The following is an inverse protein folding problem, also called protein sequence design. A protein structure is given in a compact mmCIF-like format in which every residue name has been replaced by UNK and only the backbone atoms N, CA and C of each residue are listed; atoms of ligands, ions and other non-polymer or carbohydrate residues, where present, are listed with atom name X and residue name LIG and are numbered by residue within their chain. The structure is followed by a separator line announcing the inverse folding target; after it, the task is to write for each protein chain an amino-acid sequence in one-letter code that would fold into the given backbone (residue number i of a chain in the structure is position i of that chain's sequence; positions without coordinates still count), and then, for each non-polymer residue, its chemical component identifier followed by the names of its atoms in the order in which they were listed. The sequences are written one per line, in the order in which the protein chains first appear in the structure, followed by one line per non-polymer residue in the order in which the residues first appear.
data_IF_346711199005
#
_entry.id   IF_346711199005
#
_cell.length_a   1.000
_cell.length_b   1.000
_cell.length_c   1.000
_cell.angle_alpha   90.00
_cell.angle_beta   90.00
_cell.angle_gamma   90.00
#
_symmetry.space_group_name_H-M   'P 1'
#
loop_
_entity.id
_entity.type
_entity.pdbx_description
1 polymer ?
#
# COMPACT_ATOMS: atom_id res chain seq x y z
N UNK A 1 -58.14 -16.39 -30.19
CA UNK A 1 -57.73 -15.75 -31.58
C UNK A 1 -56.25 -15.55 -31.39
N UNK A 2 -55.95 -16.03 -33.06
CA UNK A 2 -54.59 -16.47 -33.15
C UNK A 2 -53.75 -15.30 -33.54
N UNK A 3 -52.49 -15.45 -33.21
CA UNK A 3 -51.37 -14.74 -34.59
C UNK A 3 -49.84 -14.87 -33.23
N UNK A 4 -48.54 -14.92 -33.66
CA UNK A 4 -48.07 -15.57 -34.70
C UNK A 4 -46.81 -16.35 -34.17
N UNK A 5 -46.10 -17.35 -34.25
CA UNK A 5 -45.17 -17.83 -34.70
C UNK A 5 -43.71 -17.21 -35.70
N UNK A 6 -42.55 -17.18 -35.42
CA UNK A 6 -41.77 -16.90 -36.03
C UNK A 6 -39.78 -17.52 -35.29
N UNK A 7 -40.21 -18.61 -34.84
CA UNK A 7 -38.24 -19.41 -35.30
C UNK A 7 -38.02 -19.45 -36.55
N UNK A 8 -36.61 -19.32 -37.16
CA UNK A 8 -35.86 -19.96 -38.21
C UNK A 8 -34.43 -20.10 -38.03
N UNK A 9 -33.94 -21.07 -38.23
CA UNK A 9 -32.75 -21.80 -38.40
C UNK A 9 -31.85 -20.87 -39.58
N UNK A 10 -30.43 -20.77 -38.85
CA UNK A 10 -28.74 -20.94 -39.25
C UNK A 10 -28.45 -20.71 -41.15
N UNK A 11 -27.31 -20.32 -41.09
CA UNK A 11 -26.36 -20.88 -41.77
C UNK A 11 -25.32 -20.14 -41.72
N UNK A 12 -24.42 -21.32 -41.33
CA UNK A 12 -22.94 -21.19 -41.11
C UNK A 12 -22.13 -21.68 -42.73
N UNK A 13 -21.49 -20.74 -43.08
CA UNK A 13 -20.85 -21.15 -44.74
C UNK A 13 -19.48 -20.52 -44.43
N UNK A 14 -19.30 -22.23 -45.08
CA UNK A 14 -17.41 -22.20 -44.88
C UNK A 14 -16.86 -21.73 -46.41
N UNK A 15 -15.53 -20.93 -46.42
CA UNK A 15 -14.68 -20.93 -47.46
C UNK A 15 -13.56 -21.70 -47.32
N UNK A 16 -13.68 -23.00 -48.18
CA UNK A 16 -12.08 -23.45 -48.52
C UNK A 16 -11.13 -22.36 -49.46
N UNK A 17 -9.74 -22.81 -49.41
CA UNK A 17 -8.53 -23.40 -49.66
C UNK A 17 -7.76 -22.99 -49.61
N UNK A 18 -5.91 -23.36 -50.19
CA UNK A 18 -5.20 -23.58 -50.74
C UNK A 18 -4.09 -22.63 -49.79
N UNK A 19 -2.95 -22.27 -49.86
CA UNK A 19 -1.92 -24.00 -49.79
C UNK A 19 -1.06 -23.59 -48.70
N UNK A 20 -0.51 -24.88 -47.54
CA UNK A 20 0.43 -25.76 -48.14
C UNK A 20 1.80 -25.28 -47.85
N UNK A 21 2.70 -25.34 -47.24
CA UNK A 21 4.00 -25.55 -47.23
C UNK A 21 4.16 -25.92 -45.84
N UNK A 22 4.70 -27.13 -45.62
CA UNK A 22 5.65 -27.83 -44.25
C UNK A 22 6.67 -28.67 -44.94
N UNK A 23 7.40 -27.74 -44.01
CA UNK A 23 9.27 -28.80 -43.97
C UNK A 23 9.74 -29.50 -43.31
N UNK A 24 9.28 -30.82 -43.33
CA UNK A 24 9.51 -31.86 -42.36
C UNK A 24 11.01 -31.89 -42.74
N UNK A 25 12.31 -32.55 -41.59
CA UNK A 25 13.19 -33.22 -42.07
C UNK A 25 13.99 -33.94 -42.74
N UNK A 26 14.87 -34.17 -43.27
CA UNK A 26 15.87 -35.06 -43.64
C UNK A 26 16.72 -35.23 -43.25
N UNK A 27 16.93 -36.42 -42.81
CA UNK A 27 17.65 -37.52 -42.36
C UNK A 27 18.78 -37.91 -43.56
N UNK A 28 19.91 -37.65 -43.31
CA UNK A 28 21.25 -38.08 -44.26
C UNK A 28 22.40 -38.83 -43.20
N UNK A 29 22.75 -40.00 -43.81
CA UNK A 29 23.56 -41.09 -42.93
C UNK A 29 25.09 -40.26 -43.68
N UNK A 30 26.22 -40.57 -42.24
CA UNK A 30 27.10 -40.05 -42.76
C UNK A 30 28.00 -40.26 -41.59
N UNK A 31 29.02 -41.88 -41.94
CA UNK A 31 29.99 -42.76 -40.93
C UNK A 31 31.32 -41.86 -40.41
N UNK A 32 31.46 -42.71 -39.38
CA UNK A 32 33.10 -42.36 -38.93
C UNK A 32 33.57 -40.86 -38.10
N UNK A 33 34.18 -41.27 -37.22
CA UNK A 33 35.04 -40.29 -36.28
C UNK A 33 34.90 -40.54 -35.02
N UNK A 34 36.01 -41.12 -34.24
CA UNK A 34 36.48 -41.47 -32.83
C UNK A 34 36.23 -39.80 -31.87
N UNK A 35 36.06 -40.01 -30.59
CA UNK A 35 36.63 -39.28 -29.74
C UNK A 35 36.30 -38.28 -29.12
N UNK A 36 35.77 -38.15 -27.67
CA UNK A 36 36.22 -37.16 -26.50
C UNK A 36 34.76 -36.26 -26.04
N UNK A 37 34.41 -36.99 -24.73
CA UNK A 37 33.28 -35.80 -24.35
C UNK A 37 34.04 -34.46 -23.35
N UNK A 38 33.50 -33.65 -24.11
CA UNK A 38 34.02 -31.98 -23.15
C UNK A 38 32.34 -31.71 -22.90
N UNK A 39 32.48 -32.05 -21.23
CA UNK A 39 31.08 -31.42 -20.88
C UNK A 39 31.45 -29.44 -20.76
N UNK A 40 30.96 -29.60 -21.91
CA UNK A 40 30.38 -27.62 -21.70
C UNK A 40 29.77 -27.35 -20.86
N UNK A 41 30.75 -26.20 -19.96
CA UNK A 41 30.12 -25.74 -18.96
C UNK A 41 29.42 -24.18 -19.49
N UNK A 42 28.22 -23.64 -19.75
CA UNK A 42 27.85 -22.30 -19.92
C UNK A 42 27.92 -21.59 -18.51
N UNK A 43 29.00 -20.54 -19.07
CA UNK A 43 29.30 -19.46 -18.21
C UNK A 43 28.09 -18.32 -17.98
N UNK A 44 27.50 -18.52 -16.75
CA UNK A 44 26.32 -17.27 -16.58
C UNK A 44 27.17 -16.34 -16.14
N UNK A 45 26.83 -15.40 -17.11
CA UNK A 45 26.90 -13.41 -16.56
C UNK A 45 26.56 -13.30 -15.18
N UNK A 46 27.54 -13.32 -13.99
CA UNK A 46 26.94 -12.99 -12.92
C UNK A 46 26.61 -11.12 -13.46
N UNK A 47 25.40 -11.17 -12.96
CA UNK A 47 24.42 -9.91 -12.48
C UNK A 47 24.31 -10.33 -10.90
N UNK A 48 24.81 -8.98 -10.48
CA UNK A 48 25.27 -8.79 -8.81
C UNK A 48 23.58 -8.85 -8.30
N UNK A 49 23.12 -9.86 -7.83
CA UNK A 49 21.64 -9.88 -6.82
C UNK A 49 22.50 -9.51 -5.73
N UNK A 50 22.38 -8.22 -5.49
CA UNK A 50 22.23 -8.05 -3.63
C UNK A 50 21.33 -8.95 -3.21
N UNK A 51 21.93 -9.76 -2.33
CA UNK A 51 21.10 -10.48 -1.80
C UNK A 51 21.19 -9.75 -0.47
N UNK A 52 19.67 -9.35 -0.09
CA UNK A 52 19.04 -8.89 1.37
C UNK A 52 19.80 -9.80 2.56
N UNK A 53 21.00 -9.11 3.27
CA UNK A 53 21.00 -10.11 4.14
C UNK A 53 20.15 -10.00 5.45
N UNK A 54 19.57 -11.17 5.60
CA UNK A 54 18.47 -11.42 6.37
C UNK A 54 18.50 -11.72 7.61
N UNK A 55 19.60 -11.84 7.97
CA UNK A 55 20.15 -12.84 8.96
C UNK A 55 20.98 -11.55 9.96
N UNK A 56 21.45 -10.63 9.76
CA UNK A 56 22.27 -9.05 10.21
C UNK A 56 21.29 -9.25 11.61
N UNK A 57 21.94 -9.68 13.00
CA UNK A 57 20.96 -8.92 14.05
C UNK A 57 20.63 -6.91 14.00
N UNK A 58 19.99 -6.72 14.27
CA UNK A 58 19.10 -5.45 14.28
C UNK A 58 20.39 -4.87 15.12
N UNK A 59 21.09 -3.37 14.44
CA UNK A 59 21.84 -2.79 15.31
C UNK A 59 20.79 -1.70 15.65
N UNK A 60 20.53 -0.82 16.80
CA UNK A 60 20.02 0.30 17.02
C UNK A 60 20.94 1.44 16.56
N UNK A 61 19.85 2.31 16.07
CA UNK A 61 20.43 3.69 15.24
C UNK A 61 21.21 3.18 14.07
N UNK A 62 21.08 2.21 13.18
CA UNK A 62 21.38 2.14 11.76
C UNK A 62 20.06 2.75 10.62
N UNK A 63 20.12 3.66 9.75
CA UNK A 63 19.57 4.32 9.01
C UNK A 63 18.92 2.98 7.99
N UNK A 64 17.77 3.33 8.12
CA UNK A 64 16.71 1.88 7.52
C UNK A 64 17.26 2.26 5.52
N UNK A 65 17.07 2.03 4.83
CA UNK A 65 17.28 2.32 3.31
C UNK A 65 15.99 1.87 2.99
N UNK A 66 15.24 2.55 2.50
CA UNK A 66 14.03 2.74 1.73
C UNK A 66 14.14 3.04 0.33
N UNK A 67 13.85 2.38 -0.09
CA UNK A 67 14.25 2.14 -1.88
C UNK A 67 13.54 3.65 -2.52
N UNK A 68 11.92 3.61 -2.17
CA UNK A 68 11.59 4.44 -2.53
C UNK A 68 10.43 4.78 -1.31
N UNK A 69 10.66 6.03 -0.69
CA UNK A 69 9.74 6.41 0.15
C UNK A 69 8.79 6.69 0.39
N UNK A 70 7.11 6.58 0.70
CA UNK A 70 6.20 6.89 0.88
C UNK A 70 5.73 7.46 2.40
N UNK A 71 5.15 8.77 2.15
CA UNK A 71 4.60 9.26 3.12
C UNK A 71 3.48 8.60 3.45
N UNK A 72 3.79 8.48 5.12
CA UNK A 72 2.23 7.65 5.40
C UNK A 72 1.24 8.67 6.28
N UNK A 73 0.02 8.52 6.53
CA UNK A 73 -0.96 9.31 7.25
C UNK A 73 -0.41 9.01 8.56
N UNK A 74 -0.20 9.93 9.93
CA UNK A 74 -1.32 11.43 9.78
C UNK A 74 -0.06 12.57 9.10
N UNK A 75 0.91 12.12 8.21
CA UNK A 75 1.77 13.26 7.83
C UNK A 75 0.80 14.51 6.89
N UNK A 76 1.03 15.48 7.36
CA UNK A 76 0.36 16.92 7.25
C UNK A 76 0.30 16.83 5.60
N UNK A 77 1.81 16.73 5.18
CA UNK A 77 1.68 17.14 3.86
C UNK A 77 0.24 16.87 3.18
N UNK A 78 -0.29 15.22 2.99
CA UNK A 78 -1.23 14.82 2.80
C UNK A 78 -2.67 15.46 3.19
N UNK A 79 -2.18 16.54 3.94
CA UNK A 79 -3.84 16.96 3.85
C UNK A 79 -4.21 18.35 3.37
N UNK A 80 -2.71 18.96 2.53
CA UNK A 80 -2.86 20.13 2.06
C UNK A 80 -3.52 20.28 0.77
N UNK A 81 -3.37 21.33 -0.42
CA UNK A 81 -3.75 21.20 -1.74
C UNK A 81 -2.05 21.82 -2.33
N UNK A 82 -1.99 20.73 -3.08
CA UNK A 82 -0.55 20.97 -3.75
C UNK A 82 -0.55 22.11 -4.26
N UNK A 83 0.68 22.36 -4.68
CA UNK A 83 1.66 23.55 -5.46
C UNK A 83 1.24 23.09 -7.17
N UNK A 84 0.90 23.72 -8.55
CA UNK A 84 1.01 23.72 -9.46
C UNK A 84 2.87 23.68 -10.10
N UNK A 85 2.91 23.48 -10.96
CA UNK A 85 4.55 22.90 -11.42
C UNK A 85 4.35 24.21 -12.49
N UNK A 86 5.51 25.02 -12.55
CA UNK A 86 5.71 25.72 -13.56
C UNK A 86 5.70 25.01 -15.25
N UNK A 87 5.24 25.32 -16.18
CA UNK A 87 4.80 24.54 -17.45
C UNK A 87 6.16 25.15 -18.16
N UNK A 88 7.08 25.78 -18.03
CA UNK A 88 8.28 25.99 -18.73
C UNK A 88 9.32 25.08 -18.51
N UNK A 89 9.23 25.41 -16.84
CA UNK A 89 10.46 23.93 -16.29
C UNK A 89 9.61 22.64 -16.82
N UNK A 90 8.54 22.32 -16.85
CA UNK A 90 8.15 21.11 -17.31
C UNK A 90 8.82 21.05 -18.99
N UNK A 91 8.62 21.95 -20.08
CA UNK A 91 8.85 21.75 -21.20
C UNK A 91 10.54 21.83 -21.18
N UNK A 92 11.28 22.38 -20.30
CA UNK A 92 12.40 22.17 -20.33
C UNK A 92 13.08 20.36 -19.85
N UNK A 93 12.37 19.92 -19.44
CA UNK A 93 12.50 18.34 -18.66
C UNK A 93 12.84 18.89 -17.37
N UNK A 94 13.34 19.82 -16.41
CA UNK A 94 13.34 20.15 -14.95
C UNK A 94 13.16 19.17 -14.29
N UNK A 95 11.74 18.50 -14.29
CA UNK A 95 10.99 17.71 -13.52
C UNK A 95 11.65 16.26 -13.63
N UNK A 96 12.13 16.27 -14.93
CA UNK A 96 11.77 14.43 -15.66
C UNK A 96 12.20 13.45 -14.84
N UNK A 97 13.53 13.95 -13.91
CA UNK A 97 14.22 12.96 -12.66
C UNK A 97 12.75 12.57 -11.42
N UNK A 98 12.38 13.62 -11.24
CA UNK A 98 11.53 13.38 -9.99
C UNK A 98 10.13 13.09 -10.57
N UNK A 99 9.46 13.22 -11.53
CA UNK A 99 8.47 12.38 -12.30
C UNK A 99 8.84 10.89 -12.97
N UNK A 100 10.11 10.64 -12.90
CA UNK A 100 10.84 9.50 -13.13
C UNK A 100 10.38 8.29 -11.46
N UNK A 101 10.75 9.20 -10.73
CA UNK A 101 10.93 8.97 -9.00
C UNK A 101 9.57 7.98 -8.79
N UNK A 102 8.79 8.98 -9.21
CA UNK A 102 7.09 8.92 -9.02
C UNK A 102 6.76 7.36 -9.79
N UNK A 103 6.69 7.41 -10.49
CA UNK A 103 6.53 6.35 -11.44
C UNK A 103 7.46 5.30 -11.41
N UNK A 104 8.72 5.64 -11.06
CA UNK A 104 9.52 4.13 -10.01
C UNK A 104 8.84 3.44 -9.05
N UNK A 105 8.82 4.54 -8.08
CA UNK A 105 8.15 4.03 -6.72
C UNK A 105 6.20 3.14 -6.97
N UNK A 106 5.43 4.39 -7.94
CA UNK A 106 3.88 3.10 -8.39
C UNK A 106 4.99 1.73 -8.74
N UNK A 107 5.85 1.60 -9.78
CA UNK A 107 5.65 -0.16 -10.35
C UNK A 107 6.55 -0.81 -9.55
N UNK A 108 7.32 0.23 -8.30
CA UNK A 108 7.87 -0.61 -7.40
C UNK A 108 6.41 -1.70 -6.14
N UNK A 109 5.89 -0.34 -5.69
CA UNK A 109 4.81 -0.90 -4.64
C UNK A 109 3.61 -1.49 -5.40
N UNK A 110 3.85 -1.51 -6.80
CA UNK A 110 2.58 -2.57 -8.20
C UNK A 110 1.11 -1.76 -7.45
N UNK A 111 1.33 -0.22 -7.20
CA UNK A 111 0.07 0.47 -7.04
C UNK A 111 -0.28 0.99 -8.50
N UNK A 112 -1.90 0.69 -8.45
CA UNK A 112 -2.26 1.44 -9.88
C UNK A 112 -2.47 2.75 -10.31
N UNK A 113 -1.86 3.60 -9.28
CA UNK A 113 -1.65 4.76 -9.19
C UNK A 113 -0.82 5.87 -8.39
N UNK A 114 -0.34 6.77 -8.19
CA UNK A 114 0.63 7.13 -7.05
C UNK A 114 0.38 8.53 -7.55
N UNK A 115 0.56 9.66 -6.92
CA UNK A 115 0.50 11.07 -6.49
C UNK A 115 2.23 11.81 -6.03
N UNK A 116 2.58 12.77 -6.47
CA UNK A 116 3.72 13.42 -6.29
C UNK A 116 3.84 13.15 -4.52
N UNK A 117 2.88 13.99 -4.07
CA UNK A 117 2.95 13.93 -2.61
C UNK A 117 2.91 13.09 -1.74
N UNK A 118 2.53 11.70 -2.43
CA UNK A 118 3.26 10.42 -1.50
C UNK A 118 4.71 9.92 -1.69
N UNK A 119 5.40 10.66 -2.14
CA UNK A 119 6.45 10.38 -2.44
C UNK A 119 7.35 11.88 -1.79
N UNK A 120 6.46 12.81 -1.07
CA UNK A 120 7.53 13.66 -0.21
C UNK A 120 7.25 15.12 -1.00
N UNK A 121 7.12 15.13 -2.29
CA UNK A 121 7.10 16.15 -3.61
C UNK A 121 5.48 16.76 -3.58
N UNK A 122 5.24 17.45 -2.76
CA UNK A 122 4.42 18.19 -2.90
C UNK A 122 3.78 19.18 -4.05
N UNK A 123 3.16 18.83 -4.85
CA UNK A 123 2.88 19.09 -6.55
C UNK A 123 1.90 18.48 -6.69
N UNK A 124 1.10 19.37 -7.94
CA UNK A 124 0.00 18.49 -8.84
C UNK A 124 0.64 17.57 -9.82
N UNK A 125 1.08 16.20 -9.48
CA UNK A 125 1.11 15.46 -10.61
C UNK A 125 0.81 14.28 -9.36
N UNK A 126 0.34 13.27 -10.75
CA UNK A 126 0.25 12.15 -10.68
C UNK A 126 0.01 11.32 -11.98
N UNK A 127 0.33 9.78 -11.53
CA UNK A 127 0.65 8.54 -12.79
C UNK A 127 0.06 7.82 -12.37
N UNK A 128 -0.86 7.04 -13.56
CA UNK A 128 -1.58 5.85 -14.03
C UNK A 128 -0.86 4.64 -13.90
N UNK A 129 -1.18 3.29 -13.92
CA UNK A 129 -0.71 2.06 -14.00
C UNK A 129 -0.13 2.29 -15.42
N UNK A 130 -1.13 2.50 -16.56
CA UNK A 130 -0.79 2.77 -18.09
C UNK A 130 0.56 3.25 -18.18
N UNK A 131 1.42 4.07 -17.02
CA UNK A 131 2.13 5.03 -17.38
C UNK A 131 1.61 6.61 -17.53
N UNK A 132 0.30 6.97 -17.86
CA UNK A 132 -0.15 8.74 -17.86
C UNK A 132 0.23 9.35 -17.10
N UNK A 133 0.97 10.31 -17.17
CA UNK A 133 1.22 11.21 -16.27
C UNK A 133 0.27 12.98 -16.73
N UNK A 134 -0.39 13.08 -15.46
CA UNK A 134 -1.08 14.06 -15.75
C UNK A 134 -0.57 15.63 -14.39
N UNK A 135 0.11 16.22 -15.30
CA UNK A 135 0.94 17.51 -14.49
C UNK A 135 -0.52 18.40 -14.52
N UNK A 136 -0.78 19.45 -13.39
CA UNK A 136 -1.69 20.29 -13.23
C UNK A 136 -2.64 19.84 -13.49
N UNK A 137 -3.44 18.75 -13.36
CA UNK A 137 -4.86 18.33 -13.45
C UNK A 137 -5.76 19.31 -13.07
N UNK A 138 -6.67 19.34 -14.00
CA UNK A 138 -7.73 19.69 -13.79
C UNK A 138 -9.66 19.46 -14.19
N UNK A 139 -9.65 18.80 -12.60
CA UNK A 139 -11.32 18.17 -13.04
C UNK A 139 -12.22 19.33 -13.30
N UNK A 140 -12.68 18.66 -14.43
CA UNK A 140 -13.69 19.85 -15.22
C UNK A 140 -15.07 19.57 -15.16
N UNK A 141 -15.45 18.06 -13.78
CA UNK A 141 -16.46 18.14 -13.73
C UNK A 141 -16.65 18.55 -12.35
N UNK A 142 -15.36 18.32 -11.04
CA UNK A 142 -16.11 19.46 -10.35
C UNK A 142 -15.75 21.03 -10.24
N UNK A 143 -15.61 21.09 -11.28
CA UNK A 143 -15.73 22.89 -11.95
C UNK A 143 -17.00 22.98 -11.82
N UNK A 144 -17.62 22.76 -13.08
CA UNK A 144 -19.19 22.66 -13.33
C UNK A 144 -20.16 22.44 -11.61
N UNK A 145 -19.49 21.85 -11.16
CA UNK A 145 -20.32 21.40 -9.61
C UNK A 145 -19.70 23.17 -8.68
N UNK A 146 -19.10 23.38 -8.93
CA UNK A 146 -18.52 24.84 -8.40
C UNK A 146 -19.17 26.16 -8.87
N UNK A 147 -19.73 26.02 -10.21
CA UNK A 147 -20.51 27.04 -10.18
C UNK A 147 -21.38 26.89 -10.07
N UNK A 148 -22.31 25.59 -10.36
CA UNK A 148 -23.62 25.34 -9.98
C UNK A 148 -24.13 25.85 -8.33
N UNK A 149 -23.14 25.67 -7.75
CA UNK A 149 -22.81 25.84 -5.93
C UNK A 149 -22.81 27.51 -6.17
N UNK A 150 -22.35 28.07 -6.86
CA UNK A 150 -22.06 29.53 -6.47
C UNK A 150 -23.27 30.70 -7.30
N UNK A 151 -23.90 29.94 -8.21
CA UNK A 151 -25.52 30.18 -9.10
C UNK A 151 -26.69 30.11 -8.11
N UNK A 152 -26.32 28.97 -7.39
CA UNK A 152 -27.60 28.60 -6.31
C UNK A 152 -26.85 29.31 -4.70
N UNK A 153 -26.21 29.47 -4.55
CA UNK A 153 -25.44 30.15 -3.82
C UNK A 153 -25.43 28.88 -2.32
N UNK A 154 -24.94 28.21 -2.54
CA UNK A 154 -25.11 26.85 -1.85
C UNK A 154 -23.14 26.03 -1.45
N UNK A 155 -23.17 25.88 -0.66
CA UNK A 155 -21.86 25.19 -0.38
C UNK A 155 -21.63 23.76 -1.38
N UNK A 156 -20.19 23.99 -1.65
CA UNK A 156 -19.51 22.97 -2.29
C UNK A 156 -19.96 21.66 -2.39
N UNK A 157 -20.16 21.25 -0.58
CA UNK A 157 -20.51 19.77 -0.50
C UNK A 157 -21.81 19.63 -0.66
N UNK A 158 -22.89 20.43 -0.49
CA UNK A 158 -23.81 20.38 -0.94
C UNK A 158 -24.37 20.68 -1.99
N UNK A 159 -24.02 20.90 -3.42
CA UNK A 159 -23.55 20.89 -4.88
C UNK A 159 -23.42 19.70 -5.13
N UNK A 160 -21.86 19.04 -4.70
CA UNK A 160 -21.14 17.86 -4.56
C UNK A 160 -22.45 16.67 -4.00
N UNK A 161 -23.31 17.06 -3.06
CA UNK A 161 -23.77 16.37 -3.10
C UNK A 161 -25.18 15.76 -3.56
N UNK A 162 -25.50 17.24 -4.61
CA UNK A 162 -26.79 17.18 -5.34
C UNK A 162 -26.60 16.30 -6.58
N UNK A 163 -25.15 16.85 -7.20
CA UNK A 163 -24.91 15.96 -8.39
C UNK A 163 -24.04 14.40 -8.29
N UNK A 164 -23.94 14.07 -7.45
CA UNK A 164 -23.95 12.93 -6.58
C UNK A 164 -25.22 11.77 -6.87
N UNK A 165 -26.19 12.41 -6.19
CA UNK A 165 -27.67 11.87 -6.19
C UNK A 165 -28.07 12.12 -7.55
N UNK A 166 -28.26 12.97 -8.48
CA UNK A 166 -28.23 12.88 -9.83
C UNK A 166 -27.61 12.06 -10.54
N UNK A 167 -26.54 11.74 -10.42
CA UNK A 167 -26.05 10.69 -10.78
C UNK A 167 -26.15 9.31 -10.47
N UNK A 168 -26.40 9.08 -9.81
CA UNK A 168 -26.97 7.82 -8.64
C UNK A 168 -28.16 7.67 -9.91
N UNK A 169 -29.27 8.28 -9.83
CA UNK A 169 -30.27 7.70 -10.22
C UNK A 169 -30.07 7.63 -12.03
N UNK A 170 -28.65 8.68 -12.26
CA UNK A 170 -28.61 8.05 -13.81
C UNK A 170 -27.78 6.76 -14.08
N UNK A 171 -27.29 6.01 -13.20
CA UNK A 171 -26.84 5.02 -12.98
C UNK A 171 -25.34 5.01 -13.86
N UNK A 172 -25.07 6.47 -13.22
CA UNK A 172 -23.30 7.57 -13.48
C UNK A 172 -22.32 6.91 -12.04
N UNK A 173 -22.83 6.32 -11.00
CA UNK A 173 -22.01 6.23 -9.92
C UNK A 173 -21.78 4.71 -9.95
N UNK A 174 -20.56 4.36 -9.34
CA UNK A 174 -19.89 3.11 -8.92
C UNK A 174 -19.01 3.50 -7.84
N UNK A 175 -19.10 1.67 -6.75
CA UNK A 175 -18.30 1.74 -5.50
C UNK A 175 -17.35 0.61 -6.20
N UNK A 176 -16.29 0.50 -5.62
CA UNK A 176 -15.23 -0.41 -5.23
C UNK A 176 -14.22 0.21 -4.28
N UNK A 177 -13.56 -0.85 -4.32
CA UNK A 177 -12.16 -1.09 -3.29
C UNK A 177 -11.06 -0.27 -3.58
N UNK A 178 -10.60 0.69 -2.99
CA UNK A 178 -9.53 1.63 -3.10
C UNK A 178 -8.52 1.10 -2.04
N UNK A 179 -7.12 1.05 -2.80
CA UNK A 179 -5.70 1.10 -2.25
C UNK A 179 -5.42 2.07 -1.76
N UNK A 180 -4.32 2.76 -0.86
CA UNK A 180 -3.52 3.55 -1.19
C UNK A 180 -2.15 3.53 -0.49
N UNK A 181 -1.19 4.10 -1.46
CA UNK A 181 0.41 3.79 -0.35
C UNK A 181 -0.23 4.32 0.88
N UNK A 182 -0.35 5.63 1.32
CA UNK A 182 -0.23 6.48 2.46
C UNK A 182 -0.68 5.41 3.66
N UNK A 183 -1.66 5.05 3.28
CA UNK A 183 -2.45 4.04 4.32
C UNK A 183 -2.16 2.41 3.84
N UNK A 184 -0.89 1.67 3.21
CA UNK A 184 -1.24 0.73 2.50
C UNK A 184 -1.41 -0.67 3.11
N UNK A 185 -2.59 -0.56 4.66
CA UNK A 185 -2.55 -1.84 5.20
C UNK A 185 -4.21 -1.54 5.16
N UNK A 186 -4.59 -0.56 4.15
CA UNK A 186 -6.20 -0.34 4.26
C UNK A 186 -6.79 -0.62 3.21
N UNK A 187 -7.74 -1.13 2.67
CA UNK A 187 -8.70 -0.90 2.03
C UNK A 187 -10.16 0.03 1.51
N UNK A 188 -10.66 0.92 1.02
CA UNK A 188 -11.71 1.92 1.73
C UNK A 188 -13.13 1.30 0.12
N UNK A 189 -14.36 0.84 0.97
CA UNK A 189 -15.60 0.81 0.20
C UNK A 189 -16.35 2.20 -0.63
N UNK A 190 -15.54 2.86 -1.66
CA UNK A 190 -15.81 4.02 -2.14
C UNK A 190 -16.86 4.56 -3.14
N UNK A 191 -17.83 5.01 -2.75
CA UNK A 191 -18.61 5.48 -4.56
C UNK A 191 -18.10 6.34 -4.94
N UNK A 192 -17.94 6.59 -6.17
CA UNK A 192 -17.59 7.55 -7.36
C UNK A 192 -18.11 7.70 -8.55
N UNK A 193 -17.83 9.07 -9.19
CA UNK A 193 -18.95 9.10 -10.60
C UNK A 193 -17.72 7.66 -11.54
N UNK A 194 -18.68 7.55 -12.46
CA UNK A 194 -18.21 6.25 -12.96
C UNK A 194 -17.34 6.92 -14.04
N UNK A 195 -17.28 8.04 -14.92
CA UNK A 195 -16.72 8.55 -15.86
C UNK A 195 -15.69 10.30 -15.04
N UNK A 196 -14.59 10.65 -15.47
CA UNK A 196 -14.02 11.98 -14.71
C UNK A 196 -13.44 12.79 -16.21
N UNK A 197 -13.47 14.06 -16.38
CA UNK A 197 -13.30 15.13 -17.23
C UNK A 197 -12.07 15.42 -17.09
N UNK A 198 -10.73 15.71 -17.39
CA UNK A 198 -9.40 15.78 -17.20
C UNK A 198 -8.77 16.81 -18.00
N UNK A 199 -8.43 17.93 -17.60
CA UNK A 199 -7.53 18.72 -18.25
C UNK A 199 -6.02 18.78 -17.55
N UNK A 200 -5.16 18.56 -18.53
CA UNK A 200 -4.02 18.46 -17.37
C UNK A 200 -2.91 18.89 -18.79
N UNK A 201 -1.36 18.59 -18.22
CA UNK A 201 -0.42 18.63 -18.82
C UNK A 201 0.40 17.53 -18.81
N UNK A 202 0.47 17.01 -19.79
CA UNK A 202 1.43 15.89 -19.95
C UNK A 202 3.32 16.29 -20.06
N UNK A 203 4.22 15.16 -19.63
CA UNK A 203 5.52 15.29 -19.18
C UNK A 203 6.49 15.51 -20.28
N UNK A 204 5.97 16.04 -21.67
CA UNK A 204 6.60 17.19 -22.61
C UNK A 204 6.07 18.87 -22.79
N UNK A 205 5.14 18.69 -21.92
CA UNK A 205 4.47 20.25 -21.13
C UNK A 205 3.64 20.64 -22.36
N UNK A 206 2.86 19.61 -22.87
CA UNK A 206 1.77 20.07 -23.71
C UNK A 206 0.63 19.73 -23.26
N UNK A 207 -0.33 20.54 -23.19
CA UNK A 207 -1.64 20.50 -22.39
C UNK A 207 -2.93 19.57 -23.64
N UNK A 208 -3.45 18.56 -22.55
CA UNK A 208 -4.47 18.06 -22.88
C UNK A 208 -5.81 17.47 -22.28
N UNK A 209 -6.80 17.21 -22.43
CA UNK A 209 -7.99 17.24 -21.96
C UNK A 209 -8.19 15.39 -22.51
N UNK A 210 -8.74 14.92 -21.23
CA UNK A 210 -9.39 13.39 -21.64
C UNK A 210 -10.94 13.01 -20.75
N UNK A 211 -11.16 12.11 -21.01
CA UNK A 211 -12.43 11.58 -20.03
C UNK A 211 -12.11 10.61 -20.26
N UNK A 212 -12.06 9.76 -19.01
CA UNK A 212 -11.97 9.08 -18.28
C UNK A 212 -12.56 8.15 -17.82
N UNK A 213 -12.41 6.47 -18.19
CA UNK A 213 -13.81 5.87 -17.30
C UNK A 213 -12.96 4.54 -16.55
N UNK A 214 -13.87 3.66 -16.26
CA UNK A 214 -13.34 2.24 -15.51
C UNK A 214 -12.55 2.41 -13.79
N UNK A 215 -11.52 1.45 -14.39
CA UNK A 215 -10.23 1.84 -13.04
C UNK A 215 -9.68 3.23 -13.21
N UNK A 216 -9.35 3.96 -14.83
CA UNK A 216 -8.21 4.74 -15.08
C UNK A 216 -9.55 5.95 -14.28
N UNK A 217 -10.56 6.06 -14.63
CA UNK A 217 -11.16 7.13 -13.69
C UNK A 217 -11.36 7.11 -12.49
N UNK A 218 -11.58 5.91 -12.00
CA UNK A 218 -11.44 5.81 -10.40
C UNK A 218 -10.39 6.24 -9.61
N UNK A 219 -8.87 6.19 -10.61
CA UNK A 219 -7.87 5.85 -10.03
C UNK A 219 -7.39 7.59 -10.05
N UNK A 220 -7.61 8.53 -10.85
CA UNK A 220 -7.83 9.65 -11.17
C UNK A 220 -8.31 10.35 -9.97
N UNK A 221 -9.47 9.98 -9.81
CA UNK A 221 -10.24 11.04 -8.79
C UNK A 221 -9.90 10.80 -7.28
N UNK A 222 -9.44 9.32 -7.14
CA UNK A 222 -8.30 9.43 -6.05
C UNK A 222 -7.07 9.73 -6.24
N UNK A 223 -6.03 9.92 -6.94
CA UNK A 223 -5.19 11.35 -7.11
C UNK A 223 -5.34 12.16 -6.74
N UNK A 224 -6.85 13.06 -7.48
CA UNK A 224 -6.94 14.10 -7.61
C UNK A 224 -7.47 14.77 -5.78
N UNK A 225 -8.06 13.48 -5.54
CA UNK A 225 -8.50 13.64 -4.08
C UNK A 225 -7.10 14.47 -3.14
N UNK A 226 -6.16 13.37 -3.44
CA UNK A 226 -4.96 13.91 -2.58
C UNK A 226 -3.94 14.95 -3.46
N UNK A 227 -4.46 15.47 -4.56
CA UNK A 227 -3.59 16.71 -5.03
C UNK A 227 -4.38 18.36 -4.35
N UNK A 228 -5.71 17.90 -4.09
CA UNK A 228 -6.42 18.76 -2.81
C UNK A 228 -6.72 18.36 -1.45
N UNK A 229 -5.89 17.53 -0.89
CA UNK A 229 -5.75 17.45 0.81
C UNK A 229 -7.18 16.56 0.95
N UNK A 230 -7.76 16.21 0.39
CA UNK A 230 -9.02 15.17 0.58
C UNK A 230 -8.46 13.73 0.67
N UNK A 231 -9.06 12.79 1.54
CA UNK A 231 -8.30 11.68 1.69
C UNK A 231 -9.72 10.59 2.29
N UNK A 232 -9.47 9.07 1.97
CA UNK A 232 -10.34 8.45 1.70
C UNK A 232 -11.80 8.79 3.14
N UNK A 233 -10.97 9.20 4.19
CA UNK A 233 -11.83 9.55 5.46
C UNK A 233 -13.21 10.41 5.42
N UNK A 234 -12.71 11.36 4.44
CA UNK A 234 -14.45 12.00 3.61
C UNK A 234 -15.37 11.27 2.79
N UNK A 235 -14.76 10.28 2.35
CA UNK A 235 -15.27 9.58 0.70
C UNK A 235 -16.45 8.54 1.36
N UNK A 236 -15.62 7.82 2.27
CA UNK A 236 -16.20 6.56 2.75
C UNK A 236 -17.66 6.77 3.31
N UNK A 237 -18.75 5.66 2.86
CA UNK A 237 -19.90 5.98 3.90
C UNK A 237 -20.12 5.76 5.49
N UNK A 238 -19.23 4.28 5.33
CA UNK A 238 -18.93 4.35 6.95
C UNK A 238 -17.73 3.30 7.10
N UNK A 239 -17.30 3.59 8.47
CA UNK A 239 -16.44 3.19 9.43
C UNK A 239 -15.98 1.33 9.08
N UNK A 240 -17.07 1.06 8.51
CA UNK A 240 -16.92 -0.60 8.38
C UNK A 240 -16.71 -1.18 6.62
N UNK A 241 -16.78 0.04 6.02
CA UNK A 241 -16.16 0.17 4.78
C UNK A 241 -14.87 0.48 5.02
N UNK A 242 -14.11 0.32 5.36
CA UNK A 242 -12.36 0.36 5.31
C UNK A 242 -12.10 -1.48 5.98
N UNK A 243 -11.11 -2.02 5.38
CA UNK A 243 -10.89 -3.24 5.58
C UNK A 243 -9.36 -3.40 5.48
N UNK A 244 -8.96 -3.87 6.89
CA UNK A 244 -7.48 -4.08 6.52
C UNK A 244 -7.20 -5.35 5.23
N UNK A 245 -5.72 -5.07 4.43
CA UNK A 245 -5.21 -5.26 3.23
C UNK A 245 -5.93 -6.84 3.22
N UNK A 246 -4.62 -7.70 4.22
CA UNK A 246 -5.00 -8.88 4.82
C UNK A 246 -5.87 -9.35 4.93
N UNK A 247 -6.73 -8.59 5.50
CA UNK A 247 -8.95 -9.38 5.88
C UNK A 247 -9.38 -9.34 4.78
N UNK A 248 -8.73 -8.52 3.52
CA UNK A 248 -9.77 -8.61 2.02
C UNK A 248 -9.47 -9.60 1.44
N UNK A 249 -8.00 -10.57 1.73
CA UNK A 249 -8.12 -11.67 0.95
C UNK A 249 -8.99 -12.90 1.57
N UNK A 250 -9.15 -12.60 2.79
CA UNK A 250 -10.36 -14.03 3.65
C UNK A 250 -11.71 -13.26 3.16
N UNK A 251 -12.01 -11.94 2.58
CA UNK A 251 -13.47 -12.22 2.37
C UNK A 251 -14.39 -12.68 2.43
N UNK A 252 -14.20 -14.09 1.40
CA UNK A 252 -15.41 -15.64 1.97
C UNK A 252 -15.43 -15.34 2.99
N UNK A 253 -15.01 -15.46 3.99
CA UNK A 253 -15.08 -15.45 5.55
C UNK A 253 -16.42 -14.60 6.00
N UNK A 254 -15.94 -13.50 5.26
CA UNK A 254 -16.72 -12.50 5.88
C UNK A 254 -18.31 -12.90 6.26
N UNK A 255 -18.98 -12.07 7.20
CA UNK A 255 -20.52 -12.55 7.29
C UNK A 255 -20.94 -11.81 5.96
N UNK A 256 -22.52 -11.96 5.97
CA UNK A 256 -22.80 -12.16 4.61
C UNK A 256 -23.49 -10.43 4.61
N UNK A 257 -23.74 -9.84 5.31
CA UNK A 257 -24.09 -8.50 5.70
C UNK A 257 -22.85 -7.71 5.54
N UNK A 258 -21.68 -8.00 5.88
CA UNK A 258 -20.77 -6.60 6.14
C UNK A 258 -19.87 -6.99 5.08
N UNK A 259 -19.12 -5.80 4.97
CA UNK A 259 -19.64 -4.48 5.47
C UNK A 259 -21.08 -4.08 4.48
N UNK A 260 -21.43 -4.96 3.60
CA UNK A 260 -22.51 -4.62 2.76
C UNK A 260 -22.81 -6.18 1.56
N UNK A 261 -23.44 -6.89 1.20
CA UNK A 261 -23.39 -7.96 0.25
C UNK A 261 -22.72 -7.45 -0.96
N UNK A 262 -22.98 -6.00 -1.65
CA UNK A 262 -21.93 -5.47 -2.57
C UNK A 262 -20.34 -5.18 -2.48
N UNK A 263 -20.31 -4.74 -1.20
CA UNK A 263 -18.93 -4.27 -0.84
C UNK A 263 -18.11 -5.97 -0.78
N UNK A 264 -18.78 -7.01 0.01
CA UNK A 264 -18.49 -8.27 -0.17
C UNK A 264 -18.63 -9.03 -1.80
N UNK A 265 -19.11 -8.61 -2.65
CA UNK A 265 -19.01 -9.17 -4.20
C UNK A 265 -17.91 -8.77 -4.77
N UNK A 266 -18.03 -7.72 -4.77
CA UNK A 266 -16.69 -6.76 -5.36
C UNK A 266 -15.61 -6.83 -5.17
N UNK A 267 -14.52 -7.64 -6.31
CA UNK A 267 -13.60 -7.85 -6.33
C UNK A 267 -12.09 -6.37 -6.06
N UNK A 268 -11.48 -6.85 -6.10
CA UNK A 268 -10.23 -5.76 -6.55
C UNK A 268 -10.41 -5.36 -7.89
N UNK A 269 -9.86 -3.97 -8.52
CA UNK A 269 -10.23 -3.51 -9.90
C UNK A 269 -11.66 -3.79 -10.57
N UNK A 270 -12.48 -4.42 -9.53
CA UNK A 270 -14.10 -4.66 -9.97
C UNK A 270 -14.70 -3.22 -9.79
N UNK A 271 -15.62 -2.91 -10.51
CA UNK A 271 -16.63 -1.73 -9.78
C UNK A 271 -17.98 -2.34 -10.51
N UNK A 272 -18.56 -2.36 -8.98
CA UNK A 272 -19.88 -2.34 -8.38
C UNK A 272 -21.42 -1.13 -8.79
N UNK A 273 -22.01 -1.00 -10.21
CA UNK A 273 -22.74 0.17 -10.04
C UNK A 273 -24.13 -0.73 -9.77
N UNK A 274 -25.11 -0.17 -8.68
CA UNK A 274 -25.94 -0.46 -8.59
C UNK A 274 -27.35 -0.76 -9.73
N UNK A 275 -28.24 -1.62 -10.10
CA UNK A 275 -28.55 -2.55 -9.05
C UNK A 275 -27.69 -3.90 -8.84
N UNK A 276 -27.05 -4.53 -10.07
CA UNK A 276 -26.66 -5.29 -9.90
C UNK A 276 -25.19 -5.62 -11.09
N UNK A 277 -24.88 -4.87 -11.44
CA UNK A 277 -23.44 -4.19 -12.59
C UNK A 277 -22.49 -4.57 -11.73
N UNK A 278 -21.36 -5.75 -12.38
CA UNK A 278 -20.09 -5.58 -12.53
C UNK A 278 -19.22 -5.42 -13.45
N UNK A 279 -18.52 -4.66 -13.23
CA UNK A 279 -17.51 -4.50 -14.09
C UNK A 279 -16.09 -4.94 -13.92
N UNK A 280 -15.38 -5.56 -14.16
CA UNK A 280 -13.90 -6.16 -14.28
C UNK A 280 -12.79 -5.55 -14.85
N UNK A 281 -11.83 -4.81 -14.62
CA UNK A 281 -11.02 -4.10 -15.33
C UNK A 281 -9.87 -4.96 -15.62
N UNK A 282 -9.01 -4.71 -16.73
CA UNK A 282 -7.36 -5.60 -16.24
C UNK A 282 -6.50 -4.58 -16.20
N UNK A 283 -6.17 -4.38 -14.94
CA UNK A 283 -5.20 -3.17 -14.17
C UNK A 283 -3.54 -3.84 -14.45
N UNK A 284 -3.46 -3.75 -15.79
CA UNK A 284 -1.66 -4.05 -16.37
C UNK A 284 -0.66 -3.65 -14.86
N UNK A 285 0.58 -4.24 -14.79
CA UNK A 285 1.25 -3.58 -13.24
C UNK A 285 0.88 -3.28 -12.21
N UNK A 286 -0.08 -3.69 -11.87
CA UNK A 286 -0.95 -3.41 -10.25
C UNK A 286 -0.92 -4.58 -9.66
N UNK A 287 -0.42 -5.57 -9.22
CA UNK A 287 -0.62 -6.72 -8.49
C UNK A 287 -0.56 -6.75 -6.84
N UNK A 288 -1.30 -6.02 -6.60
CA UNK A 288 -1.41 -5.82 -4.86
C UNK A 288 -1.96 -7.30 -4.23
N UNK A 289 -2.24 -8.01 -4.63
CA UNK A 289 -3.29 -9.06 -3.79
C UNK A 289 -2.65 -10.27 -4.03
N UNK A 290 -1.71 -10.75 -5.42
CA UNK A 290 -0.46 -11.49 -5.36
C UNK A 290 0.86 -11.85 -4.83
N UNK A 291 0.51 -10.60 -3.98
CA UNK A 291 1.90 -10.81 -2.73
C UNK A 291 1.13 -11.32 -1.67
N UNK A 292 2.29 -11.61 -0.74
CA UNK A 292 1.90 -12.35 0.57
C UNK A 292 2.82 -11.09 1.38
N UNK A 293 2.48 -11.27 2.71
CA UNK A 293 2.72 -10.14 3.35
C UNK A 293 4.52 -10.59 3.55
N UNK A 294 4.75 -12.18 3.53
CA UNK A 294 6.36 -12.25 3.64
C UNK A 294 6.96 -11.96 2.77
N UNK A 295 6.23 -11.48 1.10
CA UNK A 295 7.08 -10.97 0.10
C UNK A 295 7.78 -9.73 0.65
N UNK A 296 7.74 -9.14 1.90
CA UNK A 296 7.68 -7.31 2.17
C UNK A 296 8.02 -6.56 1.61
N UNK A 297 7.09 -6.21 0.29
CA UNK A 297 7.09 -5.35 -0.64
C UNK A 297 5.83 -4.52 -0.42
N UNK A 298 5.85 -3.70 0.72
CA UNK A 298 4.75 -2.35 0.60
C UNK A 298 5.18 -1.11 1.33
N UNK A 299 4.54 0.46 1.01
CA UNK A 299 5.25 1.30 2.09
C UNK A 299 4.91 0.94 3.50
N UNK A 300 6.53 1.11 4.09
CA UNK A 300 6.43 1.07 4.91
C UNK A 300 6.73 -0.32 5.75
N UNK A 301 6.63 -1.35 5.08
CA UNK A 301 7.69 -2.85 5.41
C UNK A 301 8.79 -2.66 6.05
N UNK A 302 9.65 -2.01 6.00
CA UNK A 302 10.87 -2.31 6.88
C UNK A 302 10.64 -1.64 8.26
N UNK A 303 9.87 -0.10 8.24
CA UNK A 303 9.41 0.06 9.23
C UNK A 303 8.42 -0.97 10.42
N UNK A 304 7.46 -1.99 9.92
CA UNK A 304 6.91 -2.60 10.64
C UNK A 304 7.78 -3.57 10.89
N UNK A 305 8.63 -4.09 9.91
CA UNK A 305 9.52 -4.82 10.17
C UNK A 305 10.84 -4.90 11.63
N UNK A 306 10.75 -3.66 11.50
CA UNK A 306 11.23 -2.93 12.95
C UNK A 306 10.71 -2.88 14.05
N UNK A 307 9.69 -2.46 14.21
CA UNK A 307 8.39 -2.03 15.60
C UNK A 307 8.58 -3.62 15.58
N UNK A 308 8.20 -4.36 14.67
CA UNK A 308 7.91 -5.86 15.66
C UNK A 308 9.74 -6.68 15.58
N UNK A 309 10.33 -6.39 15.93
CA UNK A 309 11.62 -6.84 16.47
C UNK A 309 12.22 -5.75 17.76
N UNK A 310 11.52 -4.83 17.54
CA UNK A 310 11.77 -4.09 19.18
C UNK A 310 10.81 -4.21 20.25
N UNK A 311 9.33 -4.32 19.29
CA UNK A 311 8.70 -5.04 20.45
C UNK A 311 9.20 -6.64 21.02
N UNK A 312 9.11 -7.38 19.97
CA UNK A 312 10.03 -8.80 20.45
C UNK A 312 11.03 -8.61 21.66
N UNK A 313 11.55 -7.94 21.42
CA UNK A 313 12.75 -7.85 22.24
C UNK A 313 12.86 -6.94 23.38
N UNK A 314 11.79 -6.21 23.33
CA UNK A 314 11.42 -5.20 24.56
C UNK A 314 10.47 -6.62 25.15
N UNK A 315 9.48 -6.95 24.85
CA UNK A 315 8.45 -8.64 25.49
C UNK A 315 10.03 -9.32 26.40
N UNK A 316 11.02 -9.40 25.64
CA UNK A 316 12.03 -10.91 25.90
C UNK A 316 12.33 -9.91 27.51
N UNK A 317 12.54 -8.43 27.24
CA UNK A 317 13.69 -8.10 28.12
C UNK A 317 12.63 -8.19 29.57
N UNK A 318 11.45 -7.66 29.02
CA UNK A 318 10.45 -7.43 30.36
C UNK A 318 10.28 -9.22 30.80
N UNK A 319 10.37 -10.05 29.86
CA UNK A 319 10.19 -11.35 30.62
C UNK A 319 11.80 -12.28 31.77
N UNK A 320 12.96 -11.51 31.13
CA UNK A 320 13.67 -11.78 31.72
C UNK A 320 13.72 -10.64 33.14
N UNK A 321 13.30 -9.79 33.13
CA UNK A 321 12.97 -8.84 34.47
C UNK A 321 12.07 -9.44 35.39
N UNK A 322 11.03 -10.12 34.64
CA UNK A 322 10.28 -10.68 35.67
C UNK A 322 10.77 -11.92 36.11
N UNK A 323 11.38 -13.11 35.48
CA UNK A 323 12.36 -14.07 35.82
C UNK A 323 13.51 -13.40 36.89
N UNK A 324 13.91 -12.73 37.24
CA UNK A 324 14.86 -12.02 38.03
C UNK A 324 13.90 -11.66 39.21
N UNK A 325 12.76 -11.11 38.95
CA UNK A 325 12.22 -10.97 39.60
C UNK A 325 11.34 -11.57 40.67
N UNK A 326 11.05 -12.91 40.42
CA UNK A 326 10.82 -14.49 40.51
C UNK A 326 11.49 -14.47 41.83
N UNK A 327 12.79 -15.17 40.89
CA UNK A 327 13.59 -15.71 41.38
C UNK A 327 14.53 -15.01 42.65
N UNK A 328 14.04 -14.07 42.90
CA UNK A 328 14.75 -12.96 44.00
C UNK A 328 13.09 -13.34 44.53
N UNK A 329 12.20 -13.13 44.45
CA UNK A 329 10.75 -13.39 45.27
C UNK A 329 11.79 -14.63 46.14
N UNK A 330 11.56 -15.98 45.08
CA UNK A 330 11.90 -17.33 45.62
C UNK A 330 12.90 -17.42 46.82
N UNK A 331 14.09 -17.11 46.57
CA UNK A 331 15.38 -16.58 47.08
C UNK A 331 14.98 -15.98 48.44
N UNK A 332 14.10 -14.56 48.34
CA UNK A 332 13.58 -14.36 50.08
C UNK A 332 12.70 -15.36 50.49
N UNK A 333 11.82 -15.74 50.19
CA UNK A 333 10.58 -16.96 50.60
C UNK A 333 11.59 -17.99 51.07
N UNK A 334 13.03 -18.30 50.93
CA UNK A 334 13.26 -19.46 50.96
C UNK A 334 14.62 -19.17 52.64
N UNK A 335 14.64 -17.75 52.71
CA UNK A 335 15.68 -17.02 53.63
C UNK A 335 14.73 -16.83 54.68
N UNK A 336 13.82 -16.31 54.78
CA UNK A 336 12.31 -16.66 55.83
C UNK A 336 12.38 -17.73 56.23
N UNK A 337 12.62 -19.13 55.88
CA UNK A 337 12.64 -20.24 56.45
C UNK A 337 13.66 -21.31 57.39
N UNK A 338 14.46 -20.14 57.80
CA UNK A 338 15.39 -21.05 58.93
C UNK A 338 15.58 -19.56 60.15
N UNK A 339 14.02 -20.03 60.75
CA UNK A 339 13.94 -19.74 62.48
C UNK A 339 15.19 -20.91 63.16
N UNK A 340 16.35 -21.21 62.68
CA UNK A 340 16.78 -22.14 64.14
C UNK A 340 16.84 -21.58 65.16
N UNK A 341 16.42 -22.72 66.16
CA UNK A 341 16.26 -22.99 67.73
C UNK A 341 17.76 -21.90 68.20
N UNK A 342 17.64 -20.82 68.66
CA UNK A 342 19.06 -20.70 69.67
C UNK A 342 18.76 -20.90 71.25
N UNK A 343 19.49 -22.12 71.29
CA UNK A 343 19.96 -22.42 72.72
C UNK A 343 20.42 -20.98 73.50
N UNK A 344 19.73 -21.14 75.00
CA UNK A 344 20.06 -20.06 75.48
C UNK A 344 21.34 -20.50 76.55
N UNK A 345 22.42 -19.94 76.39
CA UNK A 345 23.72 -19.65 77.64
C UNK A 345 25.07 -18.76 77.01
N UNK A 346 25.05 -17.85 77.46
CA UNK A 346 25.80 -17.00 78.33
C UNK A 346 26.10 -15.92 78.23
N UNK A 347 26.16 -16.12 79.75
CA UNK A 347 26.67 -14.06 80.23
C UNK A 347 27.72 -13.60 79.74
N UNK A 348 27.86 -12.00 79.85
CA UNK A 348 28.25 -11.54 80.77
C UNK A 348 28.80 -9.84 79.82
N UNK A 349 28.62 -8.44 80.80
CA UNK A 349 28.81 -7.62 80.98
C UNK A 349 30.18 -6.77 79.60
N UNK A 350 29.30 -5.70 79.37
CA UNK A 350 29.66 -4.64 79.98
C UNK A 350 29.34 -3.40 79.10
N UNK A 351 28.77 -2.63 79.84
CA UNK A 351 28.35 -1.00 79.59
C UNK A 351 29.60 -0.06 79.66
N UNK A 352 29.72 0.91 78.27
CA UNK A 352 30.06 2.37 78.49
C UNK A 352 29.87 2.86 77.31
N UNK A 353 28.86 4.34 77.27
CA UNK A 353 29.00 5.23 76.86
C UNK A 353 29.44 6.02 75.84
N UNK A 354 28.63 6.51 74.45
CA UNK A 354 28.53 7.62 74.11
C UNK A 354 29.75 8.33 73.58
N UNK A 355 29.62 8.68 72.55
CA UNK A 355 29.98 10.48 72.10
C UNK A 355 31.50 10.69 71.21
N UNK A 356 31.24 11.30 70.35
CA UNK A 356 32.74 12.30 69.87
C UNK A 356 32.55 11.99 68.32
N UNK A 357 32.19 13.07 67.93
CA UNK A 357 32.45 12.79 66.28
C UNK A 357 33.53 13.01 65.77
N UNK A 358 33.18 13.86 64.34
CA UNK A 358 33.96 14.55 63.71
C UNK A 358 34.90 14.07 62.44
N UNK A 359 34.92 13.95 61.17
CA UNK A 359 35.16 14.59 60.21
C UNK A 359 36.32 14.02 58.91
N UNK A 360 36.04 13.40 58.09
CA UNK A 360 36.31 13.92 56.80
C UNK A 360 38.08 13.29 56.45
N UNK A 361 37.94 12.53 55.35
CA UNK A 361 39.27 12.65 54.46
C UNK A 361 39.17 12.00 53.21
N UNK A 362 39.11 12.58 52.28
CA UNK A 362 39.81 11.94 50.53
C UNK A 362 40.79 10.73 50.56
N UNK A 363 40.38 9.77 49.80
CA UNK A 363 41.17 9.76 49.02
C UNK A 363 41.02 8.67 47.93
N UNK A 364 41.11 9.07 46.54
CA UNK A 364 41.49 8.41 45.41
C UNK A 364 42.90 7.88 45.16
N UNK A 365 43.11 6.86 44.42
CA UNK A 365 43.93 6.77 43.09
C UNK A 365 43.64 6.36 42.43
N UNK A 366 44.01 6.94 40.99
CA UNK A 366 44.25 6.02 39.46
C UNK A 366 43.37 4.91 39.29
#
# INVERSE_FOLDING_TARGET
MRIHHAFFRQSCRIMRGIDSARSTPTFVNGTDGMGTIHMLFSKRTHSNTTHSNADSAYMPGSNLHVEHPIVQLPARSLWCKQYPLDISLVRRGEFNDMIGRVRAARHYYQYPSLCAPKIGWNVQMFTLFDGTVFINPINLDALEVEEIAKQKSITFVEAEALWMEKKRREGKTCFAWEPCASCCFLLHFIERPSTVRVRAIAEDGNPFEVTLDKMRARMALHELDHLNGILFTRRIPDTSHVVPLEGFSTMSEWPDDYPSLEARSTFLYTTFTPPYTFITDSVEDAQLLDRKFEDGIYPGCEHDRRMRIESAAFEELQRAQWRMEKTREENSEEYDGVEGEVDEEDQEHCEETAAGGVAVKDNAPQ
#
